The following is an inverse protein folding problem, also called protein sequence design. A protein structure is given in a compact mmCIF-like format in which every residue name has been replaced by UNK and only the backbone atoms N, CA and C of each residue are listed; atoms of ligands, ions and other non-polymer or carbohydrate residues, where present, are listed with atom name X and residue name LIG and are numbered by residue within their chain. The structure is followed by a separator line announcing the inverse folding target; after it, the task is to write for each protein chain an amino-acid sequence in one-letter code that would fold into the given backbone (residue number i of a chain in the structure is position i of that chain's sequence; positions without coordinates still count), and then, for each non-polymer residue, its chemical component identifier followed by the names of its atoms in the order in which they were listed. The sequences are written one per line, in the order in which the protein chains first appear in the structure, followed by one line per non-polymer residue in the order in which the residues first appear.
data_IF_340981380602
#
_entry.id   IF_340981380602
#
_cell.length_a   1.000
_cell.length_b   1.000
_cell.length_c   1.000
_cell.angle_alpha   90.00
_cell.angle_beta   90.00
_cell.angle_gamma   90.00
#
_symmetry.space_group_name_H-M   'P 1'
#
loop_
_entity.id
_entity.type
_entity.pdbx_description
1 polymer ?
#
# COMPACT_ATOMS: atom_id res chain seq x y z
N UNK A 1 -51.47 -18.62 -17.27
CA UNK A 1 -51.48 -17.37 -16.42
C UNK A 1 -50.46 -16.46 -16.50
N UNK A 2 -50.93 -15.29 -17.01
CA UNK A 2 -50.47 -14.16 -17.38
C UNK A 2 -50.10 -13.24 -15.64
N UNK A 3 -48.93 -12.79 -15.39
CA UNK A 3 -48.43 -12.21 -14.24
C UNK A 3 -49.78 -10.76 -14.27
N UNK A 4 -50.74 -10.66 -13.69
CA UNK A 4 -51.20 -9.06 -13.12
C UNK A 4 -50.11 -8.21 -12.76
N UNK A 5 -49.58 -7.62 -13.20
CA UNK A 5 -48.19 -6.51 -13.32
C UNK A 5 -49.37 -5.38 -12.99
N UNK A 6 -48.82 -5.17 -11.31
CA UNK A 6 -49.22 -4.72 -10.18
C UNK A 6 -49.42 -3.01 -10.46
N UNK A 7 -50.90 -2.66 -10.95
CA UNK A 7 -50.56 -0.93 -11.51
C UNK A 7 -50.68 -0.32 -10.03
N UNK A 8 -50.55 -0.60 -8.80
CA UNK A 8 -50.35 0.50 -7.88
C UNK A 8 -49.31 0.64 -8.07
N UNK A 9 -47.75 0.15 -8.30
CA UNK A 9 -46.30 0.64 -8.15
C UNK A 9 -46.29 1.82 -9.50
N UNK A 10 -46.77 1.69 -10.54
CA UNK A 10 -47.07 3.05 -11.92
C UNK A 10 -47.57 4.35 -11.22
N UNK A 11 -48.25 4.09 -10.15
CA UNK A 11 -49.10 4.98 -9.94
C UNK A 11 -48.11 5.90 -8.61
N UNK A 12 -47.20 4.99 -7.54
CA UNK A 12 -46.70 5.58 -6.65
C UNK A 12 -45.44 6.25 -7.37
N UNK A 13 -44.98 5.55 -8.31
CA UNK A 13 -43.99 6.66 -9.16
C UNK A 13 -44.30 7.56 -9.32
N UNK A 14 -45.24 8.06 -10.41
CA UNK A 14 -45.60 9.42 -10.99
C UNK A 14 -45.90 10.14 -9.74
N UNK A 15 -46.83 9.58 -8.68
CA UNK A 15 -47.13 10.68 -7.39
C UNK A 15 -45.39 11.32 -6.86
N UNK A 16 -44.74 10.42 -7.14
CA UNK A 16 -43.77 11.13 -6.01
C UNK A 16 -42.85 11.86 -7.35
N UNK A 17 -42.51 10.94 -8.52
CA UNK A 17 -42.03 12.49 -8.91
C UNK A 17 -42.81 14.10 -9.35
N UNK A 18 -44.18 13.81 -9.60
CA UNK A 18 -44.96 14.86 -9.70
C UNK A 18 -44.29 15.87 -8.17
N UNK A 19 -44.92 15.61 -6.89
CA UNK A 19 -44.45 15.87 -5.54
C UNK A 19 -42.91 16.79 -5.28
N UNK A 20 -41.89 15.62 -6.05
CA UNK A 20 -40.53 16.19 -6.12
C UNK A 20 -40.52 17.68 -7.08
N UNK A 21 -41.48 17.69 -8.48
CA UNK A 21 -41.56 18.69 -8.50
C UNK A 21 -42.38 20.14 -8.44
N UNK A 22 -43.29 19.91 -7.10
CA UNK A 22 -44.40 20.70 -6.72
C UNK A 22 -43.65 21.09 -5.14
N UNK A 23 -42.54 20.24 -4.68
CA UNK A 23 -42.99 20.07 -3.05
C UNK A 23 -41.46 20.58 -2.82
N UNK A 24 -40.63 21.16 -2.12
CA UNK A 24 -39.27 22.18 -1.77
C UNK A 24 -39.08 20.77 -0.80
N UNK A 25 -40.00 20.47 0.37
CA UNK A 25 -40.24 19.48 1.05
C UNK A 25 -39.74 18.34 0.49
N UNK A 26 -39.68 17.76 -0.79
CA UNK A 26 -39.70 16.45 -1.52
C UNK A 26 -38.58 16.19 -2.42
N UNK A 27 -38.02 17.71 -2.47
CA UNK A 27 -36.28 17.29 -3.65
C UNK A 27 -35.56 17.56 -2.27
N UNK A 28 -34.94 16.15 -2.71
CA UNK A 28 -33.47 15.83 -2.31
C UNK A 28 -32.41 15.60 -3.10
N UNK A 29 -31.64 15.83 -2.98
CA UNK A 29 -30.09 15.21 -3.75
C UNK A 29 -30.06 14.24 -2.86
N UNK A 30 -29.76 12.68 -3.97
CA UNK A 30 -29.27 11.52 -3.63
C UNK A 30 -27.76 11.45 -3.28
N UNK A 31 -27.60 11.14 -2.68
CA UNK A 31 -26.52 10.90 -1.78
C UNK A 31 -25.25 10.41 -3.17
N UNK A 32 -25.25 9.50 -3.96
CA UNK A 32 -24.98 9.46 -5.09
C UNK A 32 -24.75 10.57 -5.81
N UNK A 33 -26.00 11.28 -6.31
CA UNK A 33 -25.46 12.74 -6.63
C UNK A 33 -25.13 13.88 -6.23
N UNK A 34 -24.73 13.58 -4.79
CA UNK A 34 -23.63 14.49 -3.90
C UNK A 34 -22.56 14.15 -4.25
N UNK A 35 -22.28 13.03 -4.36
CA UNK A 35 -20.56 12.96 -4.72
C UNK A 35 -20.22 13.03 -6.14
N UNK A 36 -21.26 13.01 -6.96
CA UNK A 36 -21.22 13.06 -8.53
C UNK A 36 -20.46 14.67 -8.67
N UNK A 37 -21.79 15.28 -7.77
CA UNK A 37 -21.29 17.17 -7.71
C UNK A 37 -19.89 17.49 -7.38
N UNK A 38 -19.22 16.72 -6.47
CA UNK A 38 -18.06 16.74 -5.58
C UNK A 38 -17.17 16.98 -6.60
N UNK A 39 -17.09 15.58 -6.83
CA UNK A 39 -16.03 15.19 -8.31
C UNK A 39 -15.89 15.61 -9.30
N UNK A 40 -16.95 15.80 -10.03
CA UNK A 40 -17.07 16.99 -10.93
C UNK A 40 -16.57 18.21 -10.97
N UNK A 41 -16.97 18.84 -9.53
CA UNK A 41 -16.56 20.52 -9.40
C UNK A 41 -15.11 20.04 -8.67
N UNK A 42 -14.09 18.96 -9.04
CA UNK A 42 -13.28 18.95 -8.32
C UNK A 42 -12.18 18.93 -9.29
N UNK A 43 -12.56 18.65 -10.26
CA UNK A 43 -12.14 18.25 -12.26
C UNK A 43 -12.13 19.68 -12.78
N UNK A 44 -13.15 20.94 -12.34
CA UNK A 44 -13.17 22.19 -12.98
C UNK A 44 -14.44 22.35 -13.49
N UNK A 45 -15.74 21.15 -13.56
CA UNK A 45 -16.79 21.01 -14.35
C UNK A 45 -17.59 22.06 -13.40
N UNK A 46 -18.69 22.81 -14.18
CA UNK A 46 -19.47 24.35 -13.93
C UNK A 46 -20.61 23.37 -13.25
N UNK A 47 -21.47 23.60 -12.45
CA UNK A 47 -22.61 23.11 -11.81
C UNK A 47 -23.72 22.82 -13.01
N UNK A 48 -23.69 24.24 -13.86
CA UNK A 48 -24.21 23.41 -14.53
C UNK A 48 -24.13 22.23 -15.62
N UNK A 49 -22.96 22.19 -16.47
CA UNK A 49 -22.58 21.11 -17.03
C UNK A 49 -22.94 19.78 -16.31
N UNK A 50 -22.68 19.75 -14.48
CA UNK A 50 -22.95 18.46 -14.00
C UNK A 50 -24.28 18.17 -13.83
N UNK A 51 -25.13 18.81 -13.77
CA UNK A 51 -26.71 18.90 -13.68
C UNK A 51 -27.18 18.40 -14.89
N UNK A 52 -26.57 18.79 -16.16
CA UNK A 52 -26.86 17.90 -17.42
C UNK A 52 -26.19 16.86 -17.63
N UNK A 53 -25.21 16.32 -16.88
CA UNK A 53 -24.91 15.20 -16.94
C UNK A 53 -25.81 13.92 -16.17
N UNK A 54 -26.00 14.60 -15.21
CA UNK A 54 -27.14 14.12 -13.76
C UNK A 54 -28.42 13.71 -14.94
N UNK A 55 -28.99 14.99 -15.44
CA UNK A 55 -30.46 14.89 -15.91
C UNK A 55 -30.03 13.75 -17.54
N UNK A 56 -28.51 13.68 -18.22
CA UNK A 56 -28.80 12.92 -19.12
C UNK A 56 -29.18 11.36 -18.52
N UNK A 57 -28.12 11.05 -17.49
CA UNK A 57 -28.15 9.94 -16.99
C UNK A 57 -30.01 9.51 -16.36
N UNK A 58 -30.47 10.31 -16.23
CA UNK A 58 -31.66 10.35 -15.38
C UNK A 58 -33.07 10.35 -16.59
N UNK A 59 -32.61 10.28 -18.35
CA UNK A 59 -32.73 10.73 -19.38
C UNK A 59 -33.78 11.34 -19.70
N UNK A 60 -33.65 12.64 -18.81
CA UNK A 60 -34.34 14.04 -19.28
C UNK A 60 -34.15 14.64 -17.60
N UNK A 61 -34.17 16.38 -17.63
CA UNK A 61 -33.97 16.85 -17.16
C UNK A 61 -35.57 17.05 -15.60
N UNK A 62 -36.54 16.20 -16.78
CA UNK A 62 -37.80 16.32 -15.79
C UNK A 62 -37.98 14.93 -15.16
N UNK A 63 -36.91 14.21 -15.43
CA UNK A 63 -36.79 13.18 -14.27
C UNK A 63 -35.98 13.15 -13.51
N UNK A 64 -34.97 14.48 -13.39
CA UNK A 64 -34.45 14.72 -12.14
C UNK A 64 -35.02 15.03 -10.29
N UNK A 65 -35.10 14.49 -9.74
CA UNK A 65 -36.20 15.13 -8.46
C UNK A 65 -35.85 16.42 -7.78
N UNK A 66 -34.93 17.04 -8.53
CA UNK A 66 -34.25 18.66 -7.60
C UNK A 66 -33.80 19.61 -8.98
N UNK A 67 -33.87 19.79 -8.59
CA UNK A 67 -33.40 21.51 -10.00
C UNK A 67 -32.22 21.66 -9.64
N UNK A 68 -31.18 22.60 -10.35
CA UNK A 68 -29.92 23.21 -10.53
C UNK A 68 -29.57 23.66 -9.61
N UNK A 69 -30.96 24.73 -9.11
CA UNK A 69 -30.85 25.88 -7.42
C UNK A 69 -30.47 24.73 -6.29
N UNK A 70 -31.00 23.83 -6.16
CA UNK A 70 -30.95 22.49 -4.88
C UNK A 70 -29.15 22.39 -4.77
N UNK A 71 -28.76 22.40 -6.50
CA UNK A 71 -27.17 22.07 -6.17
C UNK A 71 -26.64 23.16 -5.96
N UNK A 72 -26.69 24.78 -6.41
CA UNK A 72 -26.16 25.76 -5.53
C UNK A 72 -26.47 26.01 -4.00
N UNK A 73 -27.45 25.89 -3.41
CA UNK A 73 -27.42 25.67 -2.41
C UNK A 73 -27.01 24.29 -2.01
N UNK A 74 -26.97 23.42 -2.19
CA UNK A 74 -26.05 22.19 -1.74
C UNK A 74 -24.61 22.44 -1.40
N UNK A 75 -23.84 23.15 -2.35
CA UNK A 75 -22.51 23.54 -2.35
C UNK A 75 -22.53 25.18 -1.64
N UNK A 76 -23.20 25.51 -2.21
CA UNK A 76 -23.41 26.91 -0.53
C UNK A 76 -23.25 26.23 0.91
N UNK A 77 -24.29 25.32 1.05
CA UNK A 77 -24.12 24.39 2.55
C UNK A 77 -22.83 23.45 3.10
N UNK A 78 -22.31 23.07 1.77
CA UNK A 78 -21.22 22.67 2.24
C UNK A 78 -20.24 23.72 2.44
N UNK A 79 -20.01 24.72 1.80
CA UNK A 79 -18.99 25.95 1.68
C UNK A 79 -19.11 26.56 3.90
N UNK A 80 -20.86 26.35 3.72
CA UNK A 80 -20.88 26.88 5.45
C UNK A 80 -20.68 25.81 7.08
N UNK A 81 -20.48 24.25 6.06
CA UNK A 81 -20.12 23.11 6.76
C UNK A 81 -18.88 23.03 7.23
N UNK A 82 -17.79 24.02 6.96
CA UNK A 82 -16.31 24.04 6.78
C UNK A 82 -15.88 23.79 8.64
N UNK A 83 -16.42 23.80 9.28
CA UNK A 83 -16.37 23.94 10.53
C UNK A 83 -16.54 22.89 11.40
N UNK A 84 -17.71 21.78 10.69
CA UNK A 84 -18.15 20.71 10.72
C UNK A 84 -17.95 19.49 10.51
N UNK A 85 -16.65 19.40 9.45
CA UNK A 85 -16.23 18.40 8.71
C UNK A 85 -16.17 17.08 9.53
N UNK A 86 -15.18 17.65 10.66
CA UNK A 86 -14.66 16.23 11.37
C UNK A 86 -15.61 15.52 11.92
N UNK A 87 -16.90 16.57 12.57
CA UNK A 87 -18.34 15.63 12.99
C UNK A 87 -19.11 14.57 12.06
N UNK A 88 -18.91 15.51 11.10
CA UNK A 88 -19.80 14.93 9.85
C UNK A 88 -18.82 13.09 9.15
N UNK A 89 -17.46 13.50 9.43
CA UNK A 89 -16.54 11.89 9.12
C UNK A 89 -17.03 11.19 10.73
N UNK A 90 -17.03 11.74 11.36
CA UNK A 90 -17.24 10.33 12.78
C UNK A 90 -18.72 10.09 12.76
N UNK A 91 -19.41 11.03 12.12
CA UNK A 91 -21.02 10.75 12.02
C UNK A 91 -20.84 9.16 11.06
N UNK A 92 -20.15 9.38 9.80
CA UNK A 92 -20.63 8.73 8.65
C UNK A 92 -20.03 7.52 9.04
N UNK A 93 -18.63 7.08 10.10
CA UNK A 93 -17.84 6.15 10.48
C UNK A 93 -19.01 5.47 11.35
N UNK A 94 -19.42 6.14 12.27
CA UNK A 94 -20.68 5.75 13.12
C UNK A 94 -21.80 4.98 12.35
N UNK A 95 -22.10 6.13 11.55
CA UNK A 95 -23.14 5.44 10.82
C UNK A 95 -23.21 4.18 10.05
N UNK A 96 -21.69 3.64 9.33
CA UNK A 96 -20.71 2.53 8.73
C UNK A 96 -20.74 1.41 9.70
N UNK A 97 -20.64 1.32 11.40
CA UNK A 97 -20.45 0.51 12.03
C UNK A 97 -21.53 -0.09 12.29
N UNK A 98 -22.78 0.63 11.96
CA UNK A 98 -24.25 0.01 12.11
C UNK A 98 -24.01 -1.36 10.84
N UNK A 99 -23.95 -1.36 9.93
CA UNK A 99 -23.88 -2.15 8.73
C UNK A 99 -22.72 -3.29 8.60
N UNK A 100 -21.52 -3.02 9.47
CA UNK A 100 -20.16 -3.55 9.60
C UNK A 100 -19.75 -3.28 11.17
N UNK A 101 -20.01 -4.53 11.95
CA UNK A 101 -20.31 -4.87 13.03
C UNK A 101 -18.30 -4.77 13.35
N UNK A 102 -18.03 -5.65 12.51
CA UNK A 102 -16.15 -5.34 12.55
C UNK A 102 -15.63 -4.03 12.31
N UNK A 103 -15.85 -2.84 11.93
CA UNK A 103 -15.54 -1.62 12.07
C UNK A 103 -15.07 -1.15 12.96
N UNK A 104 -13.94 -0.40 12.78
CA UNK A 104 -12.88 -0.41 14.00
C UNK A 104 -12.67 1.58 13.88
N UNK A 105 -13.14 2.38 14.42
CA UNK A 105 -12.46 3.73 14.08
C UNK A 105 -11.85 4.16 15.92
N UNK A 106 -11.09 4.84 15.88
CA UNK A 106 -10.72 5.87 16.80
C UNK A 106 -10.21 7.36 16.03
N UNK A 107 -10.33 8.83 17.19
CA UNK A 107 -10.01 9.75 17.02
C UNK A 107 -9.72 10.34 18.40
N UNK A 108 -8.87 11.37 17.76
CA UNK A 108 -8.16 12.72 18.83
C UNK A 108 -8.97 14.05 18.42
N UNK A 109 -9.36 14.88 19.79
CA UNK A 109 -9.45 16.16 19.34
C UNK A 109 -8.34 17.14 19.93
N UNK A 110 -8.10 18.09 19.65
CA UNK A 110 -7.08 18.99 20.03
C UNK A 110 -8.22 20.08 21.39
N UNK A 111 -7.25 21.01 21.87
CA UNK A 111 -7.18 22.12 22.43
C UNK A 111 -8.94 23.24 22.16
N UNK A 112 -8.77 22.90 20.88
CA UNK A 112 -9.37 23.94 20.04
C UNK A 112 -10.91 23.00 19.76
N UNK A 113 -10.96 21.72 20.00
CA UNK A 113 -11.74 20.70 20.11
C UNK A 113 -12.18 20.47 18.26
N UNK A 114 -11.26 20.22 17.71
CA UNK A 114 -11.21 19.83 16.20
C UNK A 114 -10.36 18.77 16.00
N UNK A 115 -10.66 17.64 14.78
CA UNK A 115 -10.64 16.69 14.62
C UNK A 115 -8.85 16.37 14.60
N UNK A 116 -8.22 16.12 15.43
CA UNK A 116 -6.68 16.25 15.20
C UNK A 116 -6.23 14.94 14.35
N UNK A 117 -6.56 13.87 14.67
CA UNK A 117 -6.29 12.46 14.28
C UNK A 117 -7.62 11.48 14.07
N UNK A 118 -7.34 10.99 13.02
CA UNK A 118 -8.54 9.38 12.62
C UNK A 118 -7.63 8.41 12.27
N UNK A 119 -8.00 7.56 12.87
CA UNK A 119 -7.67 6.52 12.31
C UNK A 119 -9.06 5.29 12.33
N UNK A 120 -8.70 4.65 11.48
CA UNK A 120 -9.95 3.80 11.04
C UNK A 120 -10.14 2.28 10.17
N UNK A 121 -10.65 1.75 9.62
CA UNK A 121 -10.35 0.02 9.10
C UNK A 121 -11.84 -0.54 9.49
N UNK A 122 -12.08 -1.42 8.11
CA UNK A 122 -13.61 -2.15 7.86
C UNK A 122 -13.44 -3.68 8.45
N UNK A 123 -14.19 -4.22 8.13
CA UNK A 123 -14.60 -5.68 8.76
C UNK A 123 -13.20 -5.92 7.81
N UNK A 124 -13.27 -6.02 6.69
CA UNK A 124 -12.55 -6.61 5.14
C UNK A 124 -11.05 -6.64 5.75
N UNK A 125 -10.68 -5.19 5.96
CA UNK A 125 -9.57 -4.92 6.64
C UNK A 125 -9.14 -6.12 7.75
N UNK A 126 -9.77 -6.19 8.74
CA UNK A 126 -9.45 -6.94 9.76
C UNK A 126 -9.77 -8.32 9.80
N UNK A 127 -10.69 -9.00 8.69
CA UNK A 127 -10.21 -10.75 8.17
C UNK A 127 -9.27 -10.78 7.38
N UNK A 128 -8.42 -10.00 6.64
CA UNK A 128 -7.01 -10.05 5.79
C UNK A 128 -6.08 -9.63 6.75
N UNK A 129 -5.82 -9.33 7.90
CA UNK A 129 -4.36 -8.73 8.53
C UNK A 129 -4.23 -10.30 9.09
N UNK A 130 -4.79 -11.25 9.75
CA UNK A 130 -4.52 -12.47 10.12
C UNK A 130 -3.89 -13.48 8.74
N UNK A 131 -3.97 -12.86 7.72
CA UNK A 131 -3.55 -14.22 6.41
C UNK A 131 -2.29 -13.25 6.32
N UNK A 132 -2.20 -12.02 5.97
CA UNK A 132 -1.39 -11.08 5.30
C UNK A 132 -0.69 -10.21 5.76
N UNK A 133 -0.88 -10.30 7.17
CA UNK A 133 -0.02 -8.91 7.65
C UNK A 133 1.73 -9.40 8.07
N UNK A 134 2.20 -10.13 7.40
CA UNK A 134 3.62 -10.64 7.94
C UNK A 134 4.39 -9.19 7.64
N UNK A 135 4.63 -8.91 6.46
CA UNK A 135 4.95 -7.36 6.45
C UNK A 135 4.41 -6.25 6.33
N UNK A 136 4.43 -5.56 6.99
CA UNK A 136 3.49 -3.88 7.20
C UNK A 136 4.47 -3.45 6.45
N UNK A 137 3.78 -2.51 5.17
CA UNK A 137 3.92 -1.06 4.62
C UNK A 137 3.27 -0.27 5.40
N UNK A 138 3.47 0.95 5.38
CA UNK A 138 2.93 2.12 5.71
C UNK A 138 3.95 3.32 5.50
N UNK A 139 3.26 4.51 5.17
CA UNK A 139 3.56 5.57 4.28
C UNK A 139 2.52 6.84 4.78
N UNK A 140 3.30 7.98 5.23
CA UNK A 140 2.53 9.12 5.53
C UNK A 140 2.59 10.29 4.23
N UNK A 141 1.75 10.19 3.00
CA UNK A 141 2.48 10.51 2.04
C UNK A 141 1.54 11.29 1.04
N UNK A 142 -0.17 11.78 1.93
CA UNK A 142 -0.93 12.30 1.04
C UNK A 142 -1.59 13.55 1.35
N UNK A 143 -0.78 14.88 1.51
CA UNK A 143 -0.96 15.99 2.06
C UNK A 143 -2.56 17.00 1.32
N UNK A 144 -2.89 16.12 0.18
CA UNK A 144 -3.85 17.08 -0.74
C UNK A 144 -5.13 17.25 0.13
N UNK A 145 -5.55 16.72 1.12
CA UNK A 145 -6.65 16.78 1.60
C UNK A 145 -6.52 18.83 1.81
N UNK A 146 -7.60 19.15 2.12
CA UNK A 146 -8.54 20.49 2.60
C UNK A 146 -7.50 21.02 3.99
N UNK A 147 -7.47 20.25 4.50
CA UNK A 147 -6.06 20.64 5.83
C UNK A 147 -4.52 19.95 5.88
N UNK A 148 -4.63 20.20 4.35
CA UNK A 148 -2.95 19.42 4.74
C UNK A 148 -2.40 17.86 5.17
N UNK A 149 -3.33 17.82 6.10
CA UNK A 149 -3.07 16.72 6.81
C UNK A 149 -2.50 15.22 6.07
N UNK A 150 -1.36 15.28 6.73
CA UNK A 150 -0.86 13.94 6.34
C UNK A 150 -2.18 12.50 6.13
N UNK A 151 -2.41 11.70 5.17
CA UNK A 151 -2.93 10.72 5.15
C UNK A 151 -1.82 9.24 5.29
N UNK A 152 -2.55 8.28 6.26
CA UNK A 152 -1.17 7.36 6.42
C UNK A 152 -1.78 6.03 5.97
N UNK A 153 -1.58 5.24 5.07
CA UNK A 153 -2.00 3.46 4.59
C UNK A 153 -1.44 2.91 5.33
N UNK A 154 -1.65 2.05 6.17
CA UNK A 154 -0.98 0.52 6.24
C UNK A 154 -1.57 -0.32 5.74
N UNK A 155 -0.37 -1.36 4.73
CA UNK A 155 -0.50 -1.94 4.01
C UNK A 155 -0.23 -3.27 3.65
N UNK A 156 -0.31 -4.31 3.29
CA UNK A 156 0.88 -5.21 2.77
C UNK A 156 0.52 -6.12 1.25
N UNK A 157 0.83 -7.03 0.82
CA UNK A 157 0.21 -7.65 -0.16
C UNK A 157 -0.21 -9.05 0.04
N UNK A 158 -1.50 -9.85 -0.71
CA UNK A 158 -1.58 -10.95 -1.08
C UNK A 158 -0.38 -11.80 -1.63
N UNK A 159 -1.02 -13.44 -2.14
CA UNK A 159 -0.85 -14.90 -2.55
C UNK A 159 -0.80 -14.05 -4.38
N UNK A 160 -1.36 -13.09 -4.48
CA UNK A 160 -1.59 -12.64 -6.10
C UNK A 160 -0.68 -11.47 -6.78
N UNK A 161 -0.10 -11.33 -4.95
CA UNK A 161 0.99 -9.51 -5.09
C UNK A 161 -0.10 -8.52 -5.23
N UNK A 162 -1.33 -8.69 -5.39
CA UNK A 162 -2.20 -7.45 -4.89
C UNK A 162 -2.03 -6.37 -3.71
N UNK A 163 -2.37 -5.58 -3.79
CA UNK A 163 -2.39 -4.27 -2.47
C UNK A 163 -3.48 -4.45 -1.69
N UNK A 164 -2.94 -5.51 -0.31
CA UNK A 164 -4.30 -4.96 1.04
C UNK A 164 -3.76 -4.44 1.74
N UNK A 165 -4.63 -3.60 1.75
CA UNK A 165 -5.00 -2.48 3.05
C UNK A 165 -5.30 -2.69 4.27
N UNK A 166 -4.95 -2.82 5.55
CA UNK A 166 -4.99 -3.03 6.88
C UNK A 166 -6.04 -2.12 7.80
N UNK A 167 -5.24 -0.69 7.38
CA UNK A 167 -5.86 0.73 7.95
C UNK A 167 -5.45 1.54 7.45
N UNK A 168 -6.00 2.95 8.01
CA UNK A 168 -5.91 4.19 7.47
C UNK A 168 -6.10 5.33 8.46
N UNK A 169 -5.25 6.29 8.42
CA UNK A 169 -5.30 7.17 9.19
C UNK A 169 -5.09 8.62 8.92
N UNK A 170 -5.62 9.56 9.22
CA UNK A 170 -5.62 10.63 9.00
C UNK A 170 -4.50 11.67 10.28
N UNK A 171 -3.58 11.85 10.48
CA UNK A 171 -2.94 12.66 11.44
C UNK A 171 -2.47 14.32 11.07
N UNK A 172 -2.39 15.19 12.11
CA UNK A 172 -2.44 16.65 11.91
C UNK A 172 -0.74 16.73 11.40
N UNK A 173 0.32 15.90 11.93
CA UNK A 173 1.85 16.23 11.97
C UNK A 173 2.31 14.75 11.24
N UNK A 174 3.60 14.77 11.09
CA UNK A 174 4.51 13.22 10.91
C UNK A 174 5.23 13.53 12.06
N UNK A 175 5.38 13.03 13.71
CA UNK A 175 5.96 13.28 14.83
C UNK A 175 6.44 11.74 15.11
N UNK A 176 7.27 11.79 15.94
CA UNK A 176 7.60 10.18 16.39
C UNK A 176 6.43 9.79 17.47
N UNK A 177 5.74 10.37 18.23
CA UNK A 177 4.87 10.44 18.92
C UNK A 177 3.25 10.21 18.22
N UNK A 178 3.47 10.36 17.14
CA UNK A 178 2.09 10.24 16.23
C UNK A 178 2.15 8.63 15.31
N UNK A 179 3.39 8.15 15.42
CA UNK A 179 3.73 6.83 14.69
C UNK A 179 4.01 5.87 15.65
N UNK A 180 3.84 6.22 16.87
CA UNK A 180 3.74 5.64 17.97
C UNK A 180 2.03 5.08 17.94
N UNK A 181 1.25 6.67 19.20
CA UNK A 181 -0.01 6.29 18.50
C UNK A 181 -0.75 5.51 17.60
N UNK A 182 -0.09 5.74 16.01
CA UNK A 182 -0.54 4.58 15.17
C UNK A 182 -0.95 3.46 14.73
N UNK A 183 0.56 3.00 15.73
CA UNK A 183 1.07 1.67 15.68
C UNK A 183 0.63 0.76 16.70
N UNK A 184 0.11 1.49 18.21
CA UNK A 184 -0.97 0.96 18.89
C UNK A 184 -2.05 1.03 18.58
N UNK A 185 -2.90 2.12 17.77
CA UNK A 185 -4.21 1.86 17.47
C UNK A 185 -4.35 1.09 16.59
N UNK A 186 -3.10 0.75 15.33
CA UNK A 186 -3.31 -0.71 14.49
C UNK A 186 -3.45 -1.82 15.23
N UNK A 187 -2.46 -2.10 16.13
CA UNK A 187 -2.68 -3.40 17.11
C UNK A 187 -3.83 -3.50 17.88
N UNK A 188 -4.38 -2.55 18.40
CA UNK A 188 -5.85 -2.83 18.75
C UNK A 188 -6.93 -2.76 18.12
N UNK A 189 -6.65 -2.16 16.73
CA UNK A 189 -7.78 -2.30 15.94
C UNK A 189 -7.17 -4.03 15.20
N UNK A 190 -6.32 -4.91 15.31
CA UNK A 190 -6.02 -5.99 15.33
C UNK A 190 -6.45 -6.66 15.66
N UNK A 191 -6.75 -6.65 17.36
CA UNK A 191 -7.32 -7.88 18.21
C UNK A 191 -5.73 -8.12 19.16
N UNK A 192 -4.77 -7.17 19.01
CA UNK A 192 -3.42 -7.66 19.57
C UNK A 192 -2.57 -8.50 18.79
N UNK A 193 -2.45 -8.80 17.39
CA UNK A 193 -1.95 -9.11 16.58
C UNK A 193 -0.69 -8.18 16.22
N UNK A 194 0.65 -8.33 16.22
CA UNK A 194 1.87 -7.36 15.53
C UNK A 194 2.17 -7.98 14.28
N UNK A 195 2.60 -7.22 13.37
CA UNK A 195 3.29 -7.53 12.26
C UNK A 195 4.46 -8.01 12.58
N UNK A 196 4.81 -9.09 11.60
CA UNK A 196 6.76 -9.50 12.09
C UNK A 196 7.57 -8.50 11.27
N UNK A 197 7.29 -8.12 10.15
CA UNK A 197 7.89 -6.72 10.10
C UNK A 197 7.48 -5.65 9.69
N UNK A 198 7.84 -4.35 9.96
CA UNK A 198 7.28 -2.82 9.39
C UNK A 198 8.44 -2.02 8.46
N UNK A 199 8.06 -1.93 7.53
CA UNK A 199 8.68 -1.02 6.61
C UNK A 199 8.31 0.06 6.25
N UNK A 200 8.82 1.16 6.32
CA UNK A 200 8.47 2.27 5.94
C UNK A 200 9.67 2.95 4.51
N UNK A 201 8.96 4.31 4.38
CA UNK A 201 9.39 4.89 3.53
C UNK A 201 10.98 5.48 3.76
N UNK A 202 10.60 5.46 5.02
CA UNK A 202 12.01 5.95 6.61
C UNK A 202 13.19 4.71 6.26
N UNK A 203 13.10 3.88 5.31
CA UNK A 203 14.01 3.01 5.22
C UNK A 203 14.95 3.26 4.32
N UNK A 204 14.82 3.76 3.02
CA UNK A 204 16.00 4.57 2.39
C UNK A 204 16.50 5.76 3.01
N UNK A 205 16.22 6.85 3.73
CA UNK A 205 16.29 7.48 4.71
C UNK A 205 17.01 7.18 5.57
N UNK A 206 16.69 5.99 6.56
CA UNK A 206 17.34 5.13 7.77
C UNK A 206 18.31 4.95 6.78
N UNK A 207 18.66 3.83 6.18
CA UNK A 207 20.08 4.06 5.51
C UNK A 207 20.88 4.89 4.62
N UNK A 208 20.13 6.05 4.77
CA UNK A 208 20.85 7.31 4.52
C UNK A 208 21.10 7.90 5.93
N UNK A 209 20.47 7.84 6.93
CA UNK A 209 20.97 8.93 8.14
C UNK A 209 21.87 8.08 8.70
N UNK A 210 21.84 6.11 8.83
CA UNK A 210 23.02 5.43 8.93
C UNK A 210 24.23 5.78 8.29
N UNK A 211 24.18 6.36 6.87
CA UNK A 211 25.35 6.20 6.56
C UNK A 211 25.97 8.50 6.90
N UNK A 212 24.85 8.51 7.07
CA UNK A 212 25.21 10.33 7.57
C UNK A 212 25.99 10.28 9.19
N UNK A 213 25.33 9.59 9.96
CA UNK A 213 25.42 9.65 11.62
C UNK A 213 27.23 8.54 11.36
N UNK A 214 27.46 7.44 10.04
CA UNK A 214 28.76 7.03 10.32
C UNK A 214 29.76 8.11 10.03
N UNK A 215 29.34 9.14 9.00
CA UNK A 215 30.01 10.02 8.83
C UNK A 215 30.07 11.23 10.11
N UNK A 216 29.52 11.37 10.49
CA UNK A 216 29.64 12.50 11.62
C UNK A 216 30.23 11.58 12.90
N UNK A 217 30.07 10.71 13.24
CA UNK A 217 30.29 9.75 14.17
C UNK A 217 31.80 9.54 14.40
N UNK A 218 32.58 8.72 13.47
CA UNK A 218 33.56 8.22 12.60
C UNK A 218 34.19 9.09 11.83
N UNK A 219 34.10 10.12 10.97
CA UNK A 219 34.47 11.45 10.64
C UNK A 219 35.62 11.06 9.57
N UNK A 220 35.35 9.71 8.87
CA UNK A 220 36.38 9.11 8.30
C UNK A 220 35.82 8.67 6.93
N UNK A 221 35.98 9.27 5.96
CA UNK A 221 35.51 8.71 4.83
C UNK A 221 35.71 7.64 3.82
N UNK A 222 36.89 7.09 4.34
CA UNK A 222 37.03 5.51 3.83
C UNK A 222 36.09 4.15 4.50
N UNK A 223 35.81 5.03 6.03
CA UNK A 223 35.36 3.90 6.68
C UNK A 223 33.90 3.89 6.21
N UNK A 224 33.29 5.09 6.29
CA UNK A 224 31.71 5.12 5.22
C UNK A 224 31.43 3.82 3.98
N UNK A 225 32.51 4.22 2.96
CA UNK A 225 32.48 3.65 1.69
C UNK A 225 32.05 1.81 2.36
N UNK A 226 33.60 1.53 3.13
CA UNK A 226 34.04 0.12 3.23
C UNK A 226 32.22 -0.54 3.93
N UNK A 227 31.56 0.17 5.04
CA UNK A 227 31.06 0.50 6.03
C UNK A 227 29.48 0.19 5.15
N UNK A 228 29.53 1.01 4.26
CA UNK A 228 28.17 0.71 3.15
C UNK A 228 28.61 -0.50 2.46
N UNK A 229 29.38 -0.50 1.73
CA UNK A 229 29.65 -2.13 1.19
C UNK A 229 29.51 -2.71 1.74
N UNK A 230 29.95 -2.78 3.33
CA UNK A 230 29.95 -4.34 4.27
C UNK A 230 28.19 -4.02 4.77
N UNK A 231 27.56 -2.82 4.18
CA UNK A 231 25.82 -2.90 4.47
C UNK A 231 25.19 -3.67 3.39
N UNK A 232 25.70 -3.31 2.48
CA UNK A 232 24.86 -3.58 1.23
C UNK A 232 25.06 -4.91 0.80
N UNK A 233 26.23 -5.33 0.56
CA UNK A 233 26.44 -6.58 -0.28
C UNK A 233 25.88 -7.81 0.58
N UNK A 234 25.63 -8.63 -0.28
CA UNK A 234 24.95 -10.32 0.00
C UNK A 234 25.93 -11.08 0.54
N UNK A 235 26.39 -11.14 1.83
CA UNK A 235 27.40 -12.16 2.28
C UNK A 235 26.48 -13.40 3.14
N UNK A 236 27.09 -14.33 3.71
CA UNK A 236 26.98 -15.39 4.27
C UNK A 236 27.12 -15.08 5.83
N UNK A 237 26.50 -15.07 6.93
CA UNK A 237 26.17 -14.48 8.15
C UNK A 237 27.98 -14.85 8.82
N UNK A 238 28.51 -15.95 8.61
CA UNK A 238 29.67 -15.95 8.73
C UNK A 238 30.95 -15.02 8.48
N UNK A 239 30.41 -14.90 6.78
CA UNK A 239 31.78 -13.77 6.35
C UNK A 239 31.28 -12.56 6.25
N UNK A 240 29.72 -12.00 6.65
CA UNK A 240 29.73 -10.93 7.13
C UNK A 240 30.40 -10.78 8.81
N UNK A 241 30.22 -11.31 9.24
CA UNK A 241 30.99 -11.09 10.51
C UNK A 241 32.79 -11.14 10.35
N UNK A 242 32.67 -11.91 9.59
CA UNK A 242 34.41 -11.53 9.25
C UNK A 242 35.16 -10.01 8.92
N UNK A 243 34.08 -10.06 7.85
CA UNK A 243 34.24 -8.72 7.13
C UNK A 243 33.92 -7.20 8.24
N UNK A 244 33.19 -7.54 8.96
CA UNK A 244 32.94 -6.23 9.77
C UNK A 244 34.17 -5.96 10.91
N UNK A 245 34.45 -7.38 11.42
CA UNK A 245 35.65 -7.57 12.00
C UNK A 245 36.48 -6.64 11.43
N UNK A 246 37.06 -7.19 10.16
CA UNK A 246 38.32 -6.38 9.58
C UNK A 246 37.81 -5.09 9.26
N UNK A 247 36.59 -4.64 9.08
CA UNK A 247 36.47 -3.32 8.67
C UNK A 247 36.48 -2.82 10.29
N UNK A 248 35.97 -3.03 11.22
CA UNK A 248 36.33 -2.17 12.62
C UNK A 248 37.69 -2.14 13.18
N UNK A 249 38.68 -3.30 13.14
CA UNK A 249 39.80 -3.50 13.11
C UNK A 249 40.41 -2.22 12.72
N UNK A 250 40.22 -2.26 10.83
CA UNK A 250 40.85 -1.09 10.08
C UNK A 250 40.88 -0.17 10.28
N UNK A 251 40.04 0.73 10.70
CA UNK A 251 39.73 1.80 10.90
C UNK A 251 39.96 2.30 13.20
N UNK A 252 40.36 1.09 13.85
CA UNK A 252 40.20 1.12 15.07
C UNK A 252 39.51 2.08 15.48
N UNK A 253 37.91 1.36 15.52
CA UNK A 253 36.77 1.64 16.00
C UNK A 253 35.73 0.30 16.19
N UNK A 254 36.75 -0.34 17.16
CA UNK A 254 36.23 -1.47 17.79
C UNK A 254 35.54 -1.28 19.09
N UNK A 255 35.84 -0.62 19.61
CA UNK A 255 35.16 -0.13 20.97
C UNK A 255 34.29 1.51 20.85
N UNK A 256 34.18 2.17 19.91
CA UNK A 256 33.57 3.26 19.42
C UNK A 256 31.94 3.10 19.87
N UNK A 257 31.64 3.34 20.91
CA UNK A 257 29.85 3.32 21.40
C UNK A 257 28.98 3.50 20.40
N UNK A 258 29.13 4.20 19.05
CA UNK A 258 28.10 4.22 18.55
C UNK A 258 28.19 2.49 17.21
N UNK A 259 29.41 1.74 17.10
CA UNK A 259 29.40 1.15 16.73
C UNK A 259 29.24 -0.24 17.53
N UNK A 260 29.39 -0.04 18.28
CA UNK A 260 28.56 -1.06 19.12
C UNK A 260 27.35 -1.61 18.71
N UNK A 261 26.31 0.01 19.23
CA UNK A 261 24.91 -0.04 19.56
C UNK A 261 24.62 -0.32 17.89
N UNK A 262 25.12 0.47 16.35
CA UNK A 262 25.07 0.11 15.45
C UNK A 262 25.34 -1.44 15.10
N UNK A 263 25.74 -2.36 15.43
CA UNK A 263 26.28 -3.79 15.59
C UNK A 263 24.47 -4.47 15.95
N UNK A 264 24.73 -3.73 17.43
CA UNK A 264 23.98 -5.00 18.25
C UNK A 264 22.52 -5.13 17.09
N UNK A 265 22.45 -3.63 16.56
CA UNK A 265 20.81 -3.49 15.64
C UNK A 265 21.40 -4.14 14.02
N UNK A 266 22.39 -4.88 13.79
CA UNK A 266 22.30 -5.19 12.61
C UNK A 266 21.10 -6.08 12.02
N UNK A 267 19.96 -6.34 12.61
CA UNK A 267 19.25 -7.20 11.68
C UNK A 267 18.27 -6.19 11.35
N UNK A 268 18.30 -5.07 11.82
CA UNK A 268 17.49 -4.00 10.95
C UNK A 268 18.37 -3.08 9.89
N UNK A 269 19.08 -3.19 9.46
CA UNK A 269 19.73 -2.71 8.93
C UNK A 269 20.95 -3.31 7.48
N UNK A 270 21.37 -4.64 8.22
CA UNK A 270 22.52 -5.28 6.67
C UNK A 270 21.66 -6.16 6.27
N UNK A 271 22.23 -6.26 5.14
CA UNK A 271 21.39 -7.23 3.75
C UNK A 271 21.43 -8.72 4.28
N UNK A 272 22.64 -8.80 4.83
CA UNK A 272 23.05 -10.39 5.18
C UNK A 272 21.94 -10.43 6.55
N UNK A 273 21.36 -9.75 7.47
CA UNK A 273 20.34 -10.39 7.85
C UNK A 273 18.94 -10.52 7.77
N UNK A 274 18.94 -9.23 6.45
CA UNK A 274 17.62 -8.93 5.92
C UNK A 274 17.22 -10.09 5.07
N UNK A 275 17.70 -10.91 4.32
CA UNK A 275 17.97 -11.72 3.40
C UNK A 275 17.37 -13.05 3.76
N UNK A 276 16.53 -13.66 3.10
CA UNK A 276 15.45 -14.92 3.69
C UNK A 276 14.64 -14.32 4.52
N UNK A 277 14.44 -13.08 5.21
CA UNK A 277 13.16 -12.45 5.36
C UNK A 277 12.34 -12.18 4.28
N UNK A 278 10.89 -13.09 4.16
CA UNK A 278 10.03 -12.41 3.24
C UNK A 278 9.49 -11.32 3.45
N UNK A 279 9.98 -9.97 2.46
CA UNK A 279 9.25 -8.98 2.19
C UNK A 279 8.31 -8.62 1.55
N UNK A 280 7.57 -9.42 0.51
CA UNK A 280 6.40 -9.04 -0.30
C UNK A 280 6.76 -8.10 -1.67
N UNK A 281 8.26 -8.21 -1.65
CA UNK A 281 8.76 -7.27 -2.59
C UNK A 281 8.50 -5.86 -2.03
N UNK A 282 8.85 -5.35 -1.18
CA UNK A 282 8.53 -3.95 -0.76
C UNK A 282 10.35 -4.00 -0.33
N UNK A 283 10.99 -3.06 -1.30
CA UNK A 283 12.26 -2.96 -1.72
C UNK A 283 12.79 -1.62 -2.25
N UNK A 284 11.04 -0.94 -2.69
CA UNK A 284 11.38 0.60 -3.32
C UNK A 284 10.22 1.12 -3.01
N UNK A 285 9.90 2.84 -2.83
CA UNK A 285 9.23 3.59 -2.80
C UNK A 285 8.27 3.01 -3.63
N UNK A 286 8.08 2.20 -5.10
CA UNK A 286 7.65 2.01 -5.90
C UNK A 286 5.94 1.78 -5.73
N UNK A 287 5.92 0.63 -4.46
CA UNK A 287 4.06 0.30 -4.16
C UNK A 287 4.12 1.51 -3.39
N UNK A 288 4.31 2.36 -2.62
CA UNK A 288 3.67 3.52 -1.74
C UNK A 288 3.88 4.17 -2.74
N UNK A 289 4.15 4.70 -4.24
CA UNK A 289 3.69 5.81 -4.83
C UNK A 289 3.11 4.97 -6.20
N UNK A 290 2.64 3.93 -6.26
CA UNK A 290 1.62 3.16 -7.20
C UNK A 290 0.55 3.37 -6.36
N UNK A 291 0.32 3.46 -5.19
CA UNK A 291 -0.85 3.19 -4.21
C UNK A 291 -1.44 4.38 -3.92
N UNK A 292 -0.29 5.20 -4.00
CA UNK A 292 -0.47 7.30 -4.18
C UNK A 292 -1.50 7.65 -5.30
N UNK A 293 -1.02 6.44 -6.53
CA UNK A 293 -0.55 6.91 -8.01
C UNK A 293 -2.74 6.68 -8.11
N UNK A 294 -3.03 5.67 -7.41
CA UNK A 294 -4.61 5.06 -7.87
C UNK A 294 -5.41 6.31 -6.55
N UNK A 295 -4.80 6.26 -5.36
CA UNK A 295 -5.44 6.73 -4.39
C UNK A 295 -6.33 8.12 -5.30
N UNK A 296 -4.91 8.66 -5.71
CA UNK A 296 -5.30 10.61 -6.53
C UNK A 296 -5.92 10.28 -7.92
N UNK A 297 -6.70 9.21 -7.75
CA UNK A 297 -7.21 9.18 -8.96
C UNK A 297 -8.78 9.29 -8.77
N UNK A 298 -8.88 8.94 -7.27
CA UNK A 298 -10.25 9.24 -6.72
C UNK A 298 -10.93 10.41 -5.88
N UNK A 299 -9.19 10.59 -5.24
CA UNK A 299 -9.53 11.73 -4.27
C UNK A 299 -8.77 13.21 -4.51
N UNK A 300 -9.23 14.21 -4.93
CA UNK A 300 -9.13 15.21 -5.66
C UNK A 300 -8.45 15.81 -4.49
N UNK A 301 -7.82 17.20 -5.14
CA UNK A 301 -7.09 18.48 -4.12
C UNK A 301 -8.39 19.15 -3.26
N UNK A 302 -7.69 19.57 -2.42
CA UNK A 302 -8.76 19.96 -1.08
C UNK A 302 -10.00 19.44 -1.04
N UNK A 303 -10.07 18.44 -0.89
CA UNK A 303 -11.12 17.37 -0.16
C UNK A 303 -11.34 17.68 0.97
N UNK A 304 -12.62 17.25 1.95
CA UNK A 304 -12.59 17.20 3.02
C UNK A 304 -12.28 16.11 3.88
N UNK A 305 -12.91 15.93 5.20
CA UNK A 305 -12.45 14.41 5.48
C UNK A 305 -13.44 13.67 5.25
N UNK A 306 -14.67 14.00 5.41
CA UNK A 306 -15.73 13.55 4.38
C UNK A 306 -15.70 12.66 3.02
N UNK A 307 -15.06 13.67 2.19
CA UNK A 307 -15.50 13.49 1.25
C UNK A 307 -14.21 12.28 1.00
N UNK A 308 -13.24 12.58 1.62
CA UNK A 308 -11.90 11.80 1.38
C UNK A 308 -12.10 10.07 2.27
N UNK A 309 -13.02 10.03 2.83
CA UNK A 309 -13.39 8.46 3.51
C UNK A 309 -14.18 8.33 2.40
N UNK A 310 -15.30 8.68 1.96
CA UNK A 310 -16.02 7.94 0.96
C UNK A 310 -15.40 7.95 -0.41
N UNK A 311 -14.43 8.29 -0.51
CA UNK A 311 -13.31 8.41 -2.30
C UNK A 311 -12.45 7.25 -1.89
N UNK A 312 -11.95 7.05 -0.53
CA UNK A 312 -11.09 6.10 -0.36
C UNK A 312 -11.77 4.89 -0.50
N UNK A 313 -13.08 4.67 0.33
CA UNK A 313 -13.60 3.23 0.56
C UNK A 313 -13.83 3.15 -0.90
N UNK A 314 -14.18 3.95 -2.07
CA UNK A 314 -14.60 3.76 -3.85
C UNK A 314 -13.10 3.35 -4.12
N UNK A 315 -12.08 3.88 -3.79
CA UNK A 315 -10.59 3.73 -4.19
C UNK A 315 -10.18 1.61 -4.39
N UNK A 316 -10.65 1.43 -2.80
CA UNK A 316 -10.05 0.39 -2.08
C UNK A 316 -11.21 -0.80 -3.14
N UNK A 317 -12.56 -0.38 -3.17
CA UNK A 317 -13.47 -1.26 -3.84
C UNK A 317 -13.03 -1.44 -5.73
N UNK A 318 -12.59 -0.13 -5.93
CA UNK A 318 -12.13 -0.27 -7.38
C UNK A 318 -10.69 -1.02 -7.61
N UNK A 319 -9.69 -1.10 -6.56
CA UNK A 319 -8.57 -1.48 -6.30
C UNK A 319 -8.80 -2.94 -6.37
N UNK A 320 -9.91 -3.72 -5.42
CA UNK A 320 -10.30 -5.21 -5.30
C UNK A 320 -11.21 -5.84 -6.52
N UNK A 321 -11.95 -5.33 -7.49
CA UNK A 321 -12.86 -5.46 -8.22
C UNK A 321 -12.01 -5.57 -9.31
N UNK A 322 -10.71 -4.47 -9.85
CA UNK A 322 -9.93 -5.02 -10.84
C UNK A 322 -8.80 -5.70 -10.68
N UNK A 323 -8.14 -6.06 -9.74
CA UNK A 323 -7.75 -6.71 -9.18
C UNK A 323 -8.54 -8.34 -9.25
N UNK A 324 -9.21 -8.63 -8.91
CA UNK A 324 -10.37 -10.01 -8.79
C UNK A 324 -10.16 -10.36 -10.44
N UNK A 325 -10.87 -9.49 -11.43
CA UNK A 325 -10.84 -9.64 -12.75
C UNK A 325 -9.34 -9.88 -13.18
N UNK A 326 -8.77 -9.28 -13.50
CA UNK A 326 -6.96 -10.03 -13.53
C UNK A 326 -6.49 -11.27 -13.13
N UNK A 327 -6.81 -11.40 -11.68
CA UNK A 327 -6.79 -12.63 -10.98
C UNK A 327 -7.81 -13.81 -11.77
N UNK A 328 -8.66 -13.40 -12.28
CA UNK A 328 -9.72 -14.46 -13.15
C UNK A 328 -9.71 -15.11 -14.46
N UNK A 329 -8.96 -13.72 -15.36
CA UNK A 329 -8.62 -13.47 -16.63
C UNK A 329 -7.26 -13.71 -16.92
N UNK A 330 -6.30 -13.67 -16.51
CA UNK A 330 -5.34 -13.45 -16.46
C UNK A 330 -4.45 -15.07 -16.76
N UNK A 331 -4.20 -14.87 -18.22
CA UNK A 331 -3.37 -15.77 -19.04
C UNK A 331 -1.93 -16.09 -19.17
N UNK A 332 -1.70 -16.65 -18.74
CA UNK A 332 -0.32 -17.13 -18.64
C UNK A 332 0.28 -17.77 -20.05
N UNK A 333 0.96 -17.58 -20.65
CA UNK A 333 2.15 -17.46 -21.81
C UNK A 333 3.12 -18.17 -21.48
N UNK A 334 3.49 -19.27 -21.85
CA UNK A 334 4.37 -20.09 -21.98
C UNK A 334 5.21 -19.72 -22.68
N UNK A 335 6.73 -18.95 -22.59
CA UNK A 335 7.75 -18.75 -23.49
C UNK A 335 8.83 -19.72 -23.69
N UNK A 336 9.36 -20.22 -22.19
CA UNK A 336 10.62 -21.18 -22.20
C UNK A 336 10.71 -21.95 -22.67
N UNK A 337 12.40 -22.29 -23.02
CA UNK A 337 12.43 -23.30 -23.94
C UNK A 337 11.90 -24.93 -22.99
N UNK A 338 12.22 -24.78 -21.15
CA UNK A 338 11.60 -25.99 -20.83
C UNK A 338 10.18 -25.73 -20.80
N UNK A 339 9.60 -26.61 -22.06
CA UNK A 339 7.73 -26.02 -21.64
C UNK A 339 7.13 -26.82 -20.22
N UNK A 340 7.72 -27.89 -20.39
CA UNK A 340 6.98 -28.70 -19.00
C UNK A 340 7.52 -28.16 -17.70
N UNK A 341 8.62 -27.94 -17.45
CA UNK A 341 8.68 -26.91 -16.04
C UNK A 341 8.60 -26.33 -15.88
N UNK A 342 8.01 -25.03 -16.93
CA UNK A 342 7.16 -23.49 -16.83
C UNK A 342 5.77 -23.75 -16.50
N UNK A 343 5.68 -25.15 -17.41
CA UNK A 343 3.89 -25.20 -17.22
C UNK A 343 3.60 -25.89 -15.52
N UNK A 344 4.41 -26.88 -15.11
CA UNK A 344 4.53 -27.43 -13.98
C UNK A 344 4.74 -26.18 -12.53
N UNK A 345 5.52 -25.12 -12.88
CA UNK A 345 5.83 -24.31 -11.86
C UNK A 345 4.34 -23.07 -12.49
N UNK A 346 4.05 -22.76 -13.41
CA UNK A 346 2.87 -22.07 -13.75
C UNK A 346 1.67 -22.70 -12.86
N UNK A 347 1.89 -23.67 -12.76
CA UNK A 347 0.48 -24.33 -12.09
C UNK A 347 0.79 -24.40 -10.09
N UNK A 348 1.65 -24.29 -10.08
CA UNK A 348 1.95 -24.26 -8.52
C UNK A 348 1.88 -22.08 -7.78
N UNK A 349 2.37 -21.64 -8.54
CA UNK A 349 2.06 -19.89 -8.36
C UNK A 349 0.87 -19.64 -9.04
N UNK A 350 0.37 -18.47 -8.07
CA UNK A 350 -0.38 -17.54 -8.77
C UNK A 350 -0.02 -16.60 -10.09
N UNK A 351 -0.65 -16.44 -11.27
CA UNK A 351 -0.64 -15.87 -12.27
C UNK A 351 0.43 -14.78 -12.42
N UNK A 352 0.42 -14.12 -11.20
CA UNK A 352 1.13 -12.64 -11.09
C UNK A 352 2.55 -13.30 -10.37
N UNK A 353 2.57 -14.55 -9.48
CA UNK A 353 3.81 -14.78 -8.77
C UNK A 353 4.48 -15.40 -9.64
N UNK A 354 3.98 -16.16 -10.77
CA UNK A 354 4.55 -16.53 -11.86
C UNK A 354 5.16 -16.03 -12.33
N UNK A 355 4.66 -15.03 -13.10
CA UNK A 355 5.23 -13.63 -13.69
C UNK A 355 6.70 -12.82 -13.05
N UNK A 356 6.32 -12.68 -11.60
CA UNK A 356 7.81 -12.61 -11.32
C UNK A 356 9.02 -13.01 -11.08
N UNK A 357 8.31 -14.56 -10.96
CA UNK A 357 9.19 -16.02 -10.48
C UNK A 357 10.22 -15.83 -12.54
N UNK A 358 9.50 -16.16 -13.27
CA UNK A 358 9.94 -16.25 -14.96
C UNK A 358 11.35 -16.08 -14.64
N UNK A 359 11.68 -15.03 -14.96
CA UNK A 359 13.35 -14.59 -14.93
C UNK A 359 14.15 -15.36 -14.01
N UNK A 360 13.81 -15.76 -12.86
CA UNK A 360 14.50 -16.65 -12.02
C UNK A 360 14.59 -18.06 -12.34
N UNK A 361 13.52 -18.60 -12.97
CA UNK A 361 13.56 -19.79 -13.41
C UNK A 361 14.21 -20.29 -15.07
N UNK A 362 14.32 -18.70 -15.54
CA UNK A 362 15.00 -18.76 -17.02
C UNK A 362 16.49 -18.57 -16.54
N UNK A 363 16.97 -18.09 -15.76
CA UNK A 363 18.51 -17.76 -14.77
C UNK A 363 18.72 -19.21 -14.75
N UNK A 364 17.98 -19.89 -13.94
CA UNK A 364 18.08 -21.58 -13.58
C UNK A 364 18.45 -22.27 -14.53
N UNK A 365 17.75 -22.11 -15.92
CA UNK A 365 17.83 -22.99 -16.47
C UNK A 365 19.04 -22.55 -17.43
N UNK A 366 19.82 -21.72 -17.79
CA UNK A 366 20.96 -21.33 -17.88
C UNK A 366 22.26 -22.16 -17.33
N UNK A 367 22.14 -22.92 -16.30
CA UNK A 367 22.88 -23.24 -15.14
C UNK A 367 23.50 -24.62 -16.22
N UNK A 368 24.67 -24.77 -16.20
CA UNK A 368 25.44 -26.29 -16.39
C UNK A 368 25.91 -26.90 -15.49
N UNK A 369 25.55 -28.23 -15.07
CA UNK A 369 26.11 -29.21 -14.42
C UNK A 369 27.25 -29.90 -14.73
N UNK A 370 28.53 -29.64 -14.21
CA UNK A 370 30.18 -29.87 -14.41
C UNK A 370 30.43 -31.04 -13.86
N UNK A 371 30.72 -32.06 -14.07
CA UNK A 371 31.49 -33.11 -13.58
C UNK A 371 32.95 -32.86 -12.72
N UNK A 372 32.29 -32.92 -11.31
CA UNK A 372 33.63 -32.68 -10.41
C UNK A 372 35.28 -33.40 -11.31
N UNK A 373 35.34 -32.94 -11.76
CA UNK A 373 37.26 -33.27 -12.02
C UNK A 373 37.81 -32.63 -11.48
N UNK A 374 38.93 -33.16 -10.57
CA UNK A 374 39.88 -31.85 -9.97
C UNK A 374 40.06 -30.65 -10.25
N UNK A 375 39.61 -29.23 -9.82
CA UNK A 375 40.14 -28.18 -10.02
C UNK A 375 40.62 -27.32 -8.79
N UNK A 376 41.67 -26.97 -9.03
CA UNK A 376 42.81 -26.29 -8.37
C UNK A 376 41.91 -25.05 -7.69
N UNK A 377 41.73 -24.59 -6.88
CA UNK A 377 40.46 -23.54 -6.42
C UNK A 377 41.37 -21.97 -6.11
N UNK A 378 42.51 -21.89 -6.83
CA UNK A 378 43.72 -21.13 -6.67
C UNK A 378 43.31 -19.94 -7.95
N UNK A 379 42.82 -20.81 -9.01
CA UNK A 379 42.91 -20.78 -10.72
C UNK A 379 41.53 -19.49 -11.04
N UNK A 380 40.51 -19.92 -10.16
CA UNK A 380 38.95 -20.04 -10.38
C UNK A 380 38.35 -18.96 -10.12
N UNK A 381 37.62 -18.24 -11.30
CA UNK A 381 36.42 -16.71 -10.44
C UNK A 381 35.55 -17.28 -10.00
N UNK A 382 35.15 -18.16 -10.36
CA UNK A 382 33.54 -18.78 -9.80
C UNK A 382 33.04 -19.40 -8.34
N UNK A 383 32.16 -19.01 -7.71
CA UNK A 383 31.79 -19.86 -6.72
C UNK A 383 30.83 -21.05 -6.93
N UNK A 384 30.91 -22.00 -5.89
CA UNK A 384 30.33 -22.82 -5.96
C UNK A 384 28.84 -22.78 -5.06
N UNK A 385 27.58 -23.47 -5.66
CA UNK A 385 26.45 -23.25 -5.27
C UNK A 385 25.79 -24.37 -5.08
N UNK A 386 26.46 -25.15 -3.88
CA UNK A 386 24.85 -26.40 -3.57
C UNK A 386 25.59 -27.52 -4.00
N UNK A 387 25.15 -28.79 -3.14
CA UNK A 387 25.21 -29.88 -3.51
C UNK A 387 23.78 -30.64 -3.49
N UNK A 388 23.96 -31.91 -4.39
CA UNK A 388 22.49 -32.43 -4.75
C UNK A 388 23.26 -33.60 -4.34
N UNK A 389 21.88 -34.41 -3.28
CA UNK A 389 22.18 -35.75 -2.94
C UNK A 389 22.61 -37.12 -3.04
N UNK A 390 22.95 -36.44 -4.35
CA UNK A 390 24.06 -37.99 -5.52
C UNK A 390 25.61 -37.17 -5.72
N UNK A 391 26.12 -36.22 -5.19
CA UNK A 391 27.32 -35.81 -5.04
C UNK A 391 27.94 -34.61 -6.52
N UNK A 392 26.48 -34.28 -6.61
CA UNK A 392 27.06 -33.33 -7.60
C UNK A 392 27.03 -31.68 -7.26
N UNK A 393 27.80 -31.15 -7.78
CA UNK A 393 27.69 -29.80 -7.90
C UNK A 393 27.03 -28.62 -8.82
N UNK A 394 26.44 -27.81 -8.28
CA UNK A 394 25.98 -26.76 -8.97
C UNK A 394 26.85 -25.46 -9.24
N UNK A 395 27.12 -24.92 -10.46
CA UNK A 395 27.98 -23.69 -10.69
C UNK A 395 27.25 -22.23 -11.66
N UNK A 396 27.67 -21.20 -10.90
CA UNK A 396 26.98 -19.91 -11.79
C UNK A 396 27.90 -19.05 -11.66
N UNK A 397 27.94 -18.25 -12.92
CA UNK A 397 29.23 -17.10 -13.38
C UNK A 397 28.39 -16.24 -12.13
N UNK A 398 29.67 -15.77 -11.18
CA UNK A 398 29.58 -14.19 -10.31
C UNK A 398 29.05 -13.03 -11.27
N UNK A 399 29.76 -12.39 -12.42
CA UNK A 399 29.04 -11.30 -12.83
C UNK A 399 27.51 -11.26 -13.30
N UNK A 400 26.86 -12.34 -13.39
CA UNK A 400 25.15 -12.83 -14.00
C UNK A 400 24.51 -12.69 -12.36
N UNK A 401 25.07 -12.96 -11.48
CA UNK A 401 24.34 -12.98 -10.12
C UNK A 401 24.18 -11.64 -9.19
N UNK A 402 25.73 -10.86 -9.17
CA UNK A 402 25.64 -9.87 -8.57
C UNK A 402 25.20 -8.81 -8.70
N UNK A 403 24.53 -8.70 -10.41
CA UNK A 403 24.31 -7.21 -10.49
C UNK A 403 22.76 -7.19 -10.12
N UNK A 404 21.67 -8.46 -10.17
CA UNK A 404 20.29 -8.10 -9.74
C UNK A 404 19.79 -8.90 -8.95
N UNK A 405 20.31 -9.98 -7.79
CA UNK A 405 19.98 -10.56 -6.68
C UNK A 405 19.82 -9.17 -5.55
N UNK A 406 20.15 -8.14 -6.29
CA UNK A 406 19.55 -6.41 -5.36
C UNK A 406 18.50 -6.58 -5.42
N UNK A 407 17.98 -6.96 -6.62
CA UNK A 407 16.14 -6.99 -6.63
C UNK A 407 15.04 -7.32 -6.07
N UNK A 408 15.46 -8.64 -5.20
CA UNK A 408 14.82 -9.33 -4.38
C UNK A 408 14.52 -9.56 -2.99
#
# INVERSE_FOLDING_TARGET
MTPKTNQNSFIIGTVYDILCKILTSHRSILEVNMMLLNSMKAVGMGTPQIFGSIANQCGGYDRVGYRIKDMYNQTGRQQRLKNVDGKLALKCLSSLSVNDPLMFFHHTIDDENRLQHLFWRDGTMQMNYPMFSDVLAFDATYRNNKYECPLVVFYDVNHHNKTMVFGVAIVSNETKEIHVWLLEKLLEAMKGKPPMFVITNGDLAMRNSIRKNAKSNIKNVKFVVEFSRCMLQDYEVGEFKRKWMELVTMFDVEHHPWVLELYEKRRMWCTTYIRGSYFSGFRITSRCEALHSQISKFVYSRCNVIELLQHFSCCLSFIQVRDDFDSMHGQIFLRMHFKSLEKCVASLFTTKIFILFRPILERSGTMKVVDGGAIDPSNDPLHWIGVNPKGSYLRAHKEKLSGKMQEW
#
